data_IF_436798113745
#
_entry.id   IF_436798113745
#
_cell.length_a   1.000
_cell.length_b   1.000
_cell.length_c   1.000
_cell.angle_alpha   90.00
_cell.angle_beta   90.00
_cell.angle_gamma   90.00
#
_symmetry.space_group_name_H-M   'P 1'
#
loop_
_entity.id
_entity.type
_entity.pdbx_description
1 polymer ?
#
# COMPACT_ATOMS: atom_id res chain seq x y z
N UNK A 1 -12.78 14.58 -8.96
CA UNK A 1 -12.37 15.77 -7.90
C UNK A 1 -11.43 14.25 -7.39
N UNK A 2 -10.24 15.17 -7.52
CA UNK A 2 -8.91 14.73 -7.16
C UNK A 2 -8.83 13.91 -5.40
N UNK A 3 -9.00 13.03 -4.95
CA UNK A 3 -9.21 12.52 -3.65
C UNK A 3 -7.99 12.62 -2.72
N UNK A 4 -6.80 13.58 -2.89
CA UNK A 4 -5.27 13.88 -2.57
C UNK A 4 -4.49 14.32 -3.40
N UNK A 5 -4.38 15.79 -3.60
CA UNK A 5 -3.66 16.79 -4.20
C UNK A 5 -1.69 16.14 -3.96
N UNK A 6 -1.37 15.05 -3.29
CA UNK A 6 -0.69 15.21 -2.86
C UNK A 6 -0.09 13.65 -2.95
N UNK A 7 -0.77 12.81 -3.90
CA UNK A 7 -0.54 11.24 -3.88
C UNK A 7 0.53 10.92 -4.54
N UNK A 8 1.68 10.16 -4.16
CA UNK A 8 2.21 9.43 -5.39
C UNK A 8 1.70 8.34 -5.33
N UNK A 9 1.52 8.24 -7.13
CA UNK A 9 1.00 7.23 -7.88
C UNK A 9 1.86 5.90 -7.94
N UNK A 10 1.36 4.74 -7.06
CA UNK A 10 2.23 3.83 -7.44
C UNK A 10 1.68 3.00 -8.86
N UNK A 11 1.93 3.25 -9.58
CA UNK A 11 1.28 2.51 -11.09
C UNK A 11 2.29 1.13 -11.19
N UNK A 12 1.50 0.00 -11.06
CA UNK A 12 1.81 -1.32 -11.22
C UNK A 12 1.37 -1.71 -12.37
N UNK A 13 2.30 -2.36 -13.48
CA UNK A 13 1.84 -3.00 -14.21
C UNK A 13 0.99 -4.35 -13.93
N UNK A 14 -0.22 -4.41 -13.68
CA UNK A 14 -0.96 -5.88 -13.41
C UNK A 14 -0.78 -6.80 -14.66
N UNK A 15 0.38 -7.72 -13.98
CA UNK A 15 0.60 -9.23 -15.15
C UNK A 15 -0.48 -9.86 -14.07
N UNK A 16 -1.64 -10.66 -14.81
CA UNK A 16 -2.38 -11.64 -14.32
C UNK A 16 -1.53 -12.99 -14.14
N UNK A 17 -1.27 -13.42 -12.29
CA UNK A 17 -0.34 -14.21 -11.82
C UNK A 17 0.61 -13.28 -11.14
N UNK A 18 0.56 -11.81 -10.93
CA UNK A 18 1.46 -11.32 -10.22
C UNK A 18 1.41 -11.96 -8.81
N UNK A 19 3.07 -12.52 -8.68
CA UNK A 19 2.85 -13.08 -7.11
C UNK A 19 2.75 -11.97 -5.77
N UNK A 20 1.64 -11.94 -4.96
CA UNK A 20 1.07 -11.45 -3.86
C UNK A 20 2.52 -10.87 -2.63
N UNK A 21 3.21 -12.32 -2.71
CA UNK A 21 4.52 -11.77 -1.88
C UNK A 21 5.22 -10.56 -2.64
N UNK A 22 5.57 -10.97 -3.96
CA UNK A 22 6.63 -9.47 -4.72
C UNK A 22 5.83 -8.48 -4.61
N UNK A 23 4.30 -8.27 -4.81
CA UNK A 23 4.10 -7.14 -4.57
C UNK A 23 3.31 -6.13 -3.55
N UNK A 24 3.63 -6.87 -2.79
CA UNK A 24 3.31 -6.57 -1.12
C UNK A 24 5.08 -5.93 -0.87
N UNK A 25 5.89 -6.46 -1.17
CA UNK A 25 7.40 -6.75 -0.76
C UNK A 25 7.60 -5.28 -1.82
N UNK A 26 7.32 -4.64 -2.79
CA UNK A 26 7.05 -3.79 -3.70
C UNK A 26 6.39 -2.66 -3.22
N UNK A 27 5.65 -2.44 -2.59
CA UNK A 27 4.51 -1.67 -1.32
C UNK A 27 5.52 -1.16 -0.20
N UNK A 28 6.22 -2.28 0.41
CA UNK A 28 6.95 -2.38 1.22
C UNK A 28 8.39 -1.41 1.20
N UNK A 29 9.22 -1.87 0.22
CA UNK A 29 10.31 -1.03 -0.24
C UNK A 29 9.94 0.35 -0.62
N UNK A 30 9.06 0.90 -1.04
CA UNK A 30 8.13 2.08 -1.68
C UNK A 30 8.13 2.94 -0.36
N UNK A 31 7.46 2.73 1.08
CA UNK A 31 7.60 3.03 2.29
C UNK A 31 8.65 3.68 2.92
N UNK A 32 9.73 2.04 2.41
CA UNK A 32 11.43 2.59 3.09
C UNK A 32 12.03 2.77 2.34
N UNK A 33 11.47 3.66 0.71
CA UNK A 33 12.96 4.34 0.19
C UNK A 33 12.17 5.63 0.07
N UNK A 34 10.83 6.08 0.67
CA UNK A 34 10.54 7.27 0.73
C UNK A 34 10.40 7.71 1.99
N UNK A 35 11.72 7.97 2.95
CA UNK A 35 12.00 8.75 3.87
C UNK A 35 11.66 10.07 3.98
N UNK A 36 10.20 10.65 3.07
CA UNK A 36 10.09 12.01 3.10
C UNK A 36 9.08 11.98 4.26
N UNK A 37 9.07 12.92 5.04
CA UNK A 37 8.08 13.39 6.02
C UNK A 37 6.73 13.56 5.84
N UNK A 38 6.43 13.90 4.40
CA UNK A 38 5.30 14.16 4.23
C UNK A 38 3.93 13.50 2.90
N UNK A 39 5.12 11.77 3.04
CA UNK A 39 4.06 11.00 2.31
C UNK A 39 3.07 10.52 3.47
N UNK A 40 2.12 10.35 3.64
CA UNK A 40 0.91 10.17 4.74
C UNK A 40 0.05 9.20 4.27
N UNK A 41 -0.22 8.81 2.81
CA UNK A 41 -0.85 8.54 2.31
C UNK A 41 -0.36 7.52 1.44
N UNK A 42 -0.56 6.34 0.93
CA UNK A 42 -0.05 5.48 -0.11
C UNK A 42 -1.34 4.71 -0.84
N UNK A 43 -1.84 5.26 -2.10
CA UNK A 43 -3.25 4.50 -3.16
C UNK A 43 -2.50 3.52 -3.87
N UNK A 44 -2.89 2.16 -3.57
CA UNK A 44 -2.88 1.16 -4.27
C UNK A 44 -3.80 0.61 -5.04
N UNK A 45 -3.85 0.86 -6.63
CA UNK A 45 -4.61 0.28 -7.41
C UNK A 45 -4.82 -1.48 -7.48
N UNK A 46 -5.08 -2.21 -7.11
CA UNK A 46 -5.58 -3.48 -7.69
C UNK A 46 -6.96 -3.81 -7.37
N UNK A 47 -7.19 -4.69 -8.56
CA UNK A 47 -8.68 -4.82 -9.38
C UNK A 47 -8.92 -6.96 -8.52
N UNK A 48 -7.98 -7.27 -7.69
CA UNK A 48 -7.91 -8.60 -7.69
C UNK A 48 -7.46 -8.26 -5.86
N UNK A 49 -7.92 -7.00 -4.92
CA UNK A 49 -8.06 -6.97 -3.82
C UNK A 49 -8.69 -7.61 -2.82
N UNK A 50 -8.68 -8.73 -2.09
CA UNK A 50 -9.28 -9.37 -0.86
C UNK A 50 -8.70 -9.28 0.46
N UNK A 51 -9.39 -9.52 1.37
CA UNK A 51 -9.80 -8.91 2.91
C UNK A 51 -8.60 -9.67 3.43
N UNK A 52 -7.28 -11.07 2.65
CA UNK A 52 -6.17 -11.86 2.89
C UNK A 52 -5.65 -10.99 2.39
N UNK A 53 -5.35 -10.68 1.15
CA UNK A 53 -4.32 -9.82 0.89
C UNK A 53 -3.79 -8.51 2.17
N UNK A 54 -5.02 -7.39 2.06
CA UNK A 54 -4.80 -6.74 3.36
C UNK A 54 -4.35 -7.28 4.63
N UNK A 55 -4.69 -8.31 5.18
CA UNK A 55 -4.55 -8.97 6.59
C UNK A 55 -2.68 -9.55 6.13
N UNK A 56 -2.63 -9.31 5.50
CA UNK A 56 -0.72 -10.18 4.75
C UNK A 56 -0.41 -8.72 4.74
N UNK A 57 -0.72 -7.92 4.36
CA UNK A 57 -0.13 -6.32 3.98
C UNK A 57 0.44 -5.76 5.17
N UNK A 58 -0.81 -6.10 6.36
CA UNK A 58 -1.03 -5.29 7.67
C UNK A 58 0.35 -6.10 8.69
N UNK A 59 -0.25 -7.59 8.58
CA UNK A 59 1.01 -8.51 9.59
C UNK A 59 2.58 -7.80 9.18
N UNK A 60 2.61 -8.03 7.26
CA UNK A 60 4.16 -7.43 7.25
C UNK A 60 4.96 -6.10 7.86
N UNK A 61 3.78 -5.15 7.97
CA UNK A 61 3.84 -3.99 8.12
C UNK A 61 4.69 -3.95 9.87
N UNK A 62 3.02 -4.47 10.39
CA UNK A 62 3.83 -4.83 12.05
C UNK A 62 4.91 -5.83 12.15
N UNK A 63 5.15 -6.69 11.50
CA UNK A 63 6.45 -7.71 11.68
C UNK A 63 7.72 -6.89 11.59
N UNK A 64 7.83 -6.36 10.36
CA UNK A 64 8.88 -5.81 10.25
C UNK A 64 8.95 -4.33 10.63
N UNK A 65 8.19 -3.41 11.47
CA UNK A 65 7.80 -2.76 12.24
C UNK A 65 7.80 -1.14 11.30
N UNK A 66 7.69 -1.27 10.09
CA UNK A 66 7.72 -0.06 9.11
C UNK A 66 6.68 0.75 9.36
N UNK A 67 5.42 1.34 9.91
CA UNK A 67 4.92 2.44 10.30
C UNK A 67 4.02 1.85 11.61
N UNK A 68 4.57 2.80 12.35
CA UNK A 68 3.75 2.81 13.80
C UNK A 68 2.46 3.13 14.39
N UNK A 69 2.03 4.23 13.47
CA UNK A 69 0.51 4.87 13.57
C UNK A 69 -0.37 4.61 12.25
N UNK A 70 -0.37 3.77 11.76
CA UNK A 70 -1.22 3.27 10.26
C UNK A 70 -2.69 2.75 10.28
N UNK A 71 -3.56 2.97 9.16
CA UNK A 71 -5.06 2.50 9.25
C UNK A 71 -5.05 1.98 7.49
N UNK A 72 -4.91 0.78 7.19
CA UNK A 72 -5.57 0.65 6.18
C UNK A 72 -7.28 0.57 5.58
N UNK A 73 -7.26 1.12 4.42
CA UNK A 73 -8.74 0.93 4.03
C UNK A 73 -8.96 0.67 2.70
N UNK A 74 -10.23 -0.18 2.49
CA UNK A 74 -10.17 -0.51 0.92
C UNK A 74 -11.36 0.09 0.47
N UNK A 75 -11.47 0.44 -0.79
CA UNK A 75 -12.59 0.90 -1.51
C UNK A 75 -12.60 0.42 -2.59
N UNK A 76 -13.61 -0.47 -2.88
CA UNK A 76 -13.68 -0.97 -4.46
C UNK A 76 -12.26 -1.10 -4.84
N UNK A 77 -11.64 -1.43 -6.19
CA UNK A 77 -10.10 -1.82 -6.57
C UNK A 77 -8.92 -1.15 -5.74
N UNK A 78 -9.66 0.09 -4.45
CA UNK A 78 -7.87 0.63 -4.26
C UNK A 78 -7.98 0.13 -2.92
N UNK A 79 -6.94 0.09 -2.36
CA UNK A 79 -6.15 -0.12 -0.93
C UNK A 79 -5.55 1.22 -0.73
N UNK A 80 -6.19 1.92 0.61
CA UNK A 80 -5.64 3.10 0.83
C UNK A 80 -4.69 2.83 2.18
N UNK A 81 -3.09 2.92 2.19
CA UNK A 81 -2.14 3.22 3.63
C UNK A 81 -2.69 4.04 4.41
N UNK A 82 -2.54 4.97 5.45
CA UNK A 82 -2.73 6.61 5.56
C UNK A 82 -1.28 6.43 7.00
N UNK A 83 -0.72 6.78 7.20
CA UNK A 83 0.31 7.17 8.40
C UNK A 83 0.58 8.28 8.90
N UNK A 84 0.84 8.38 10.42
CA UNK A 84 1.72 9.76 10.90
C UNK A 84 3.01 10.03 10.95
#
# INVERSE_FOLDING_TARGET
MSFCPRMEYLNVEYIQNMNMQSFLRKILNKINQNHHEYLHVLCIHTITADDQMIKQLKQMIDDEKLLLDYTIHRQLYNIYLKWK
#
